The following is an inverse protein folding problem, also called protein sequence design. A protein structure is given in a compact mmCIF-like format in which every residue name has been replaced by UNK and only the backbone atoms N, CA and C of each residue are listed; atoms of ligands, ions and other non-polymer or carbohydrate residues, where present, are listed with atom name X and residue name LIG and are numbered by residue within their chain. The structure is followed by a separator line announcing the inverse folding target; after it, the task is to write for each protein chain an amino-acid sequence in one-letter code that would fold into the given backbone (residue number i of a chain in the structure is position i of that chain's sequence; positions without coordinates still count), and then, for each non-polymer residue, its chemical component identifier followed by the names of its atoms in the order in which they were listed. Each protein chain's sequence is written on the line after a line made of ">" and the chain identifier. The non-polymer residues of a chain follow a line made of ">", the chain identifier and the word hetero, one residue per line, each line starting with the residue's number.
data_IF_514097499644
#
_entry.id   IF_514097499644
#
_cell.length_a   1.000
_cell.length_b   1.000
_cell.length_c   1.000
_cell.angle_alpha   90.00
_cell.angle_beta   90.00
_cell.angle_gamma   90.00
#
_symmetry.space_group_name_H-M   'P 1'
#
loop_
_entity.id
_entity.type
_entity.pdbx_description
1 polymer ?
#
# COMPACT_ATOMS: atom_id res chain seq x y z
N UNK A 1 -42.45 -8.59 -28.03
CA UNK A 1 -40.88 -7.87 -28.11
C UNK A 1 -40.73 -6.66 -27.57
N UNK A 2 -41.14 -5.34 -27.90
CA UNK A 2 -41.23 -4.68 -27.44
C UNK A 2 -40.81 -4.58 -25.54
N UNK A 3 -41.34 -5.11 -24.86
CA UNK A 3 -41.72 -5.59 -23.25
C UNK A 3 -40.02 -6.08 -23.13
N UNK A 4 -39.56 -6.78 -24.11
CA UNK A 4 -38.71 -8.12 -24.03
C UNK A 4 -37.42 -6.81 -24.33
N UNK A 5 -37.16 -6.04 -24.74
CA UNK A 5 -35.85 -5.20 -24.96
C UNK A 5 -35.90 -4.17 -24.21
N UNK A 6 -36.63 -3.86 -23.31
CA UNK A 6 -37.07 -3.18 -22.05
C UNK A 6 -36.43 -3.69 -20.69
N UNK A 7 -36.50 -5.21 -20.44
CA UNK A 7 -35.83 -6.11 -19.37
C UNK A 7 -34.46 -6.10 -19.96
N UNK A 8 -33.95 -6.57 -20.89
CA UNK A 8 -32.86 -6.49 -21.54
C UNK A 8 -31.67 -5.14 -21.36
N UNK A 9 -32.27 -3.97 -21.55
CA UNK A 9 -32.08 -2.67 -21.14
C UNK A 9 -31.31 -2.57 -19.82
N UNK A 10 -32.93 -2.50 -18.83
CA UNK A 10 -32.71 -2.31 -17.65
C UNK A 10 -31.50 -3.43 -16.72
N UNK A 11 -31.40 -4.66 -17.54
CA UNK A 11 -30.39 -5.75 -17.05
C UNK A 11 -29.13 -5.17 -17.42
N UNK A 12 -28.97 -4.69 -18.44
CA UNK A 12 -27.75 -3.79 -18.98
C UNK A 12 -26.78 -2.89 -18.11
N UNK A 13 -27.28 -2.32 -17.55
CA UNK A 13 -27.34 -1.00 -16.64
C UNK A 13 -26.93 -1.02 -15.19
N UNK A 14 -27.05 -2.40 -14.58
CA UNK A 14 -26.56 -3.12 -13.26
C UNK A 14 -25.61 -3.06 -13.83
N UNK A 15 -24.85 -3.67 -14.23
CA UNK A 15 -23.38 -4.49 -14.84
C UNK A 15 -22.36 -3.24 -14.67
N UNK A 16 -22.38 -2.10 -14.38
CA UNK A 16 -21.27 -1.25 -14.26
C UNK A 16 -20.92 -1.17 -12.98
N UNK A 17 -20.08 -2.38 -12.53
CA UNK A 17 -19.50 -2.81 -11.44
C UNK A 17 -18.45 -1.47 -11.64
N UNK A 18 -18.66 -0.24 -10.18
CA UNK A 18 -17.72 -0.02 -9.63
C UNK A 18 -16.41 -0.27 -9.09
N UNK A 19 -15.54 -0.55 -9.76
CA UNK A 19 -13.86 -0.90 -9.21
C UNK A 19 -13.70 0.11 -8.55
N UNK A 20 -14.10 -0.23 -7.25
CA UNK A 20 -13.82 0.54 -5.74
C UNK A 20 -12.29 0.18 -5.32
N UNK A 21 -10.92 0.75 -5.54
CA UNK A 21 -10.03 0.56 -5.31
C UNK A 21 -9.96 0.55 -3.88
N UNK A 22 -9.39 -0.57 -2.84
CA UNK A 22 -8.99 -0.86 -1.68
C UNK A 22 -8.56 0.61 -0.85
N UNK A 23 -8.71 0.56 0.26
CA UNK A 23 -7.99 1.56 1.35
C UNK A 23 -8.32 1.36 2.38
N UNK A 24 -7.22 1.31 3.31
CA UNK A 24 -7.18 0.75 4.67
C UNK A 24 -6.09 1.67 5.22
N UNK A 25 -6.71 2.21 6.55
CA UNK A 25 -5.84 2.88 7.19
C UNK A 25 -5.08 2.11 8.08
N UNK A 26 -3.30 2.33 8.31
CA UNK A 26 -2.42 1.72 8.90
C UNK A 26 -2.49 2.43 9.79
N UNK A 27 -1.97 4.06 10.15
CA UNK A 27 -1.71 4.81 11.58
C UNK A 27 -1.78 6.33 10.95
N UNK A 28 -2.42 6.94 11.73
CA UNK A 28 -2.52 8.30 11.86
C UNK A 28 -3.39 8.98 10.15
N UNK A 29 -2.09 9.45 8.81
CA UNK A 29 -2.51 9.77 7.74
C UNK A 29 -2.05 8.73 6.83
N UNK A 30 -2.04 7.59 7.31
CA UNK A 30 -0.84 6.86 6.35
C UNK A 30 -1.86 5.42 6.51
N UNK A 31 -2.20 5.18 5.19
CA UNK A 31 -3.15 4.40 4.38
C UNK A 31 -2.44 3.37 3.43
N UNK A 32 -2.97 1.99 3.34
CA UNK A 32 -2.80 0.87 2.27
C UNK A 32 -3.51 1.26 0.94
N UNK A 33 -2.69 1.33 0.01
CA UNK A 33 -3.90 1.63 -1.07
C UNK A 33 -3.28 0.22 -1.95
N UNK A 34 -4.65 0.27 -2.91
CA UNK A 34 -4.75 -0.84 -3.74
C UNK A 34 -5.26 -0.78 -5.00
N UNK A 35 -4.83 -0.29 -6.37
CA UNK A 35 -5.61 0.10 -7.21
C UNK A 35 -5.47 -0.93 -8.10
N UNK A 36 -5.89 -2.12 -8.59
CA UNK A 36 -5.94 -3.25 -8.96
C UNK A 36 -6.37 -4.69 -8.58
N UNK A 37 -6.74 -5.54 -9.16
CA UNK A 37 -6.50 -7.13 -8.66
C UNK A 37 -5.56 -7.30 -8.84
N UNK A 38 -4.03 -7.13 -9.59
CA UNK A 38 -2.91 -7.35 -9.51
C UNK A 38 -2.66 -7.32 -8.36
N UNK A 39 -2.50 -7.04 -7.54
CA UNK A 39 -1.90 -6.63 -6.62
C UNK A 39 -1.24 -5.14 -6.21
N UNK A 40 -0.81 -4.45 -7.02
CA UNK A 40 -0.69 -2.86 -6.82
C UNK A 40 -0.81 -2.49 -5.70
N UNK A 41 -0.10 -2.54 -4.59
CA UNK A 41 -0.51 -2.02 -3.22
C UNK A 41 0.85 -1.33 -2.78
N UNK A 42 0.31 -0.06 -2.38
CA UNK A 42 1.34 0.60 -1.83
C UNK A 42 1.16 1.30 -0.71
N UNK A 43 1.56 2.46 -0.08
CA UNK A 43 1.73 2.84 1.08
C UNK A 43 1.79 4.37 0.87
N UNK A 44 0.55 5.19 1.15
CA UNK A 44 0.21 6.67 0.83
C UNK A 44 -0.08 7.64 2.12
N UNK A 45 0.54 8.65 2.27
CA UNK A 45 -0.14 9.66 2.99
C UNK A 45 -1.05 10.51 2.39
N UNK A 46 -2.45 10.45 3.33
CA UNK A 46 -3.16 11.60 2.71
C UNK A 46 -2.88 12.85 3.47
N UNK A 47 -2.70 14.06 2.55
CA UNK A 47 -2.00 15.41 3.00
C UNK A 47 -3.08 16.50 3.02
N UNK A 48 -4.20 16.07 2.59
CA UNK A 48 -5.87 16.97 2.75
C UNK A 48 -6.83 15.84 2.92
N UNK A 49 -6.87 16.09 4.36
CA UNK A 49 -8.07 15.37 4.84
C UNK A 49 -9.85 16.01 4.50
N UNK A 50 -9.63 17.27 3.82
CA UNK A 50 -11.06 18.11 3.59
C UNK A 50 -11.59 17.59 2.57
N UNK A 51 -10.58 17.44 1.71
CA UNK A 51 -10.75 16.86 0.30
C UNK A 51 -11.87 15.25 0.17
N UNK A 52 -12.82 15.11 -0.08
CA UNK A 52 -13.48 13.74 -0.21
C UNK A 52 -12.31 12.62 -0.75
N UNK A 53 -11.86 13.11 -1.45
CA UNK A 53 -10.70 12.44 -2.35
C UNK A 53 -9.42 12.06 -2.19
N UNK A 54 -8.99 13.58 -1.33
CA UNK A 54 -7.62 13.38 -0.95
C UNK A 54 -6.47 14.25 -2.14
N UNK A 55 -5.41 14.40 -1.28
CA UNK A 55 -4.50 14.62 -1.77
C UNK A 55 -3.28 13.77 -1.59
N UNK A 56 -2.79 13.23 -2.20
CA UNK A 56 -2.23 11.56 -1.76
C UNK A 56 -1.00 11.53 -2.35
N UNK A 57 -0.01 11.64 -1.14
CA UNK A 57 1.50 11.41 -1.48
C UNK A 57 1.94 9.57 -1.11
N UNK A 58 2.81 9.36 -2.50
CA UNK A 58 3.34 7.71 -2.36
C UNK A 58 4.56 8.35 -1.44
N UNK A 59 4.36 6.87 -0.26
CA UNK A 59 5.72 6.86 0.75
C UNK A 59 6.48 5.57 0.31
N UNK A 60 5.72 4.58 0.41
CA UNK A 60 6.42 3.02 0.56
C UNK A 60 6.17 3.16 -1.48
N UNK A 61 6.54 2.88 -2.20
CA UNK A 61 6.14 2.27 -3.60
C UNK A 61 5.13 0.86 -3.95
N UNK A 62 4.46 0.50 -4.75
CA UNK A 62 3.97 -0.75 -5.15
C UNK A 62 4.73 -1.90 -4.59
N UNK A 63 3.90 -2.57 -4.47
CA UNK A 63 4.15 -4.53 -4.16
C UNK A 63 4.57 -4.71 -2.71
N UNK A 64 3.80 -4.18 -2.10
CA UNK A 64 3.80 -4.04 -0.59
C UNK A 64 3.26 -5.21 -0.16
N UNK A 65 3.59 -6.19 0.57
CA UNK A 65 3.29 -7.55 0.78
C UNK A 65 3.24 -7.37 1.96
N UNK A 66 3.70 -6.87 3.57
CA UNK A 66 3.53 -6.86 4.57
C UNK A 66 3.76 -5.35 4.93
N UNK A 67 3.27 -5.66 6.35
CA UNK A 67 3.58 -4.25 7.46
C UNK A 67 3.16 -5.15 8.78
N UNK A 68 3.66 -3.85 9.79
CA UNK A 68 3.34 -3.64 11.08
C UNK A 68 2.92 -2.31 11.28
N UNK A 69 2.05 -1.81 12.29
CA UNK A 69 2.26 -0.40 13.05
C UNK A 69 2.04 -0.65 14.34
N UNK A 70 2.39 0.55 14.98
CA UNK A 70 2.09 0.78 16.70
C UNK A 70 1.72 2.62 16.84
N UNK A 71 2.03 3.05 17.97
CA UNK A 71 1.81 4.52 17.89
C UNK A 71 3.00 5.30 17.66
N UNK A 72 4.64 4.48 17.64
CA UNK A 72 5.32 5.28 17.36
C UNK A 72 5.91 5.24 15.57
N UNK A 73 5.78 4.29 14.86
CA UNK A 73 6.21 3.52 13.53
C UNK A 73 4.98 2.84 12.97
N UNK A 74 5.43 2.97 11.85
CA UNK A 74 5.14 1.86 10.89
C UNK A 74 6.19 1.09 10.06
N UNK A 75 5.93 -0.36 9.93
CA UNK A 75 7.18 -1.06 9.22
C UNK A 75 6.62 -1.69 8.09
N UNK A 76 7.43 -1.59 6.99
CA UNK A 76 6.61 -1.89 5.31
C UNK A 76 7.85 -3.18 4.67
N UNK A 77 7.57 -4.23 4.02
CA UNK A 77 8.10 -5.22 3.17
C UNK A 77 7.60 -5.06 1.69
N UNK A 78 8.42 -4.42 0.73
CA UNK A 78 7.94 -4.88 -0.61
C UNK A 78 9.21 -5.46 -1.59
N UNK A 79 8.52 -5.64 -2.66
CA UNK A 79 9.51 -6.63 -3.73
C UNK A 79 9.61 -5.22 -4.68
N UNK A 80 10.97 -4.82 -4.81
CA UNK A 80 11.73 -4.12 -6.06
C UNK A 80 10.93 -4.00 -7.03
N UNK A 81 10.58 -3.39 -8.05
CA UNK A 81 10.33 -3.15 -9.32
C UNK A 81 11.81 -2.13 -9.88
N UNK A 82 12.87 -2.86 -10.44
CA UNK A 82 13.58 -1.80 -10.69
C UNK A 82 14.03 -1.29 -12.42
N UNK A 83 12.48 -1.83 -12.81
CA UNK A 83 12.38 -1.43 -14.00
C UNK A 83 10.90 -0.54 -14.25
N UNK A 84 10.73 0.57 -14.74
CA UNK A 84 9.40 1.44 -14.30
C UNK A 84 8.73 1.22 -15.36
N UNK A 85 9.21 0.54 -16.37
CA UNK A 85 8.13 0.47 -17.47
C UNK A 85 8.22 -0.82 -17.86
N UNK A 86 8.62 -2.09 -17.15
CA UNK A 86 8.07 -3.50 -16.78
C UNK A 86 7.43 -3.80 -15.81
N UNK A 87 6.33 -4.50 -15.79
CA UNK A 87 5.66 -4.87 -14.85
C UNK A 87 6.64 -6.06 -14.25
N UNK A 88 7.66 -6.46 -14.01
CA UNK A 88 8.96 -6.87 -13.50
C UNK A 88 9.26 -6.94 -12.60
N UNK A 89 8.28 -6.97 -11.22
CA UNK A 89 8.52 -7.09 -10.03
C UNK A 89 9.73 -8.37 -9.60
N UNK A 90 11.08 -7.80 -8.53
CA UNK A 90 11.69 -9.17 -8.22
C UNK A 90 11.36 -9.77 -7.03
N UNK A 91 10.40 -11.05 -7.10
CA UNK A 91 10.23 -11.67 -5.86
C UNK A 91 11.06 -12.37 -5.27
N UNK A 92 12.59 -12.19 -5.71
CA UNK A 92 13.94 -12.61 -4.60
C UNK A 92 14.30 -11.64 -3.90
N UNK A 93 13.90 -10.48 -3.81
CA UNK A 93 14.39 -9.58 -3.29
C UNK A 93 13.37 -8.41 -2.13
N UNK A 94 13.64 -8.58 -1.06
CA UNK A 94 12.57 -7.61 -0.37
C UNK A 94 13.53 -6.43 -0.08
N UNK A 95 12.75 -4.93 -0.14
CA UNK A 95 13.42 -3.84 0.59
C UNK A 95 12.14 -3.39 1.73
N UNK A 96 12.91 -3.13 2.79
CA UNK A 96 12.21 -2.69 4.08
C UNK A 96 11.99 -1.16 4.13
N UNK A 97 11.46 -0.48 4.74
CA UNK A 97 10.84 0.57 4.94
C UNK A 97 10.30 0.55 6.34
N UNK A 98 10.91 1.86 7.15
CA UNK A 98 10.44 2.40 8.53
C UNK A 98 9.57 3.59 8.22
N UNK A 99 8.55 4.13 8.87
CA UNK A 99 7.94 5.45 8.66
C UNK A 99 8.30 5.57 10.79
N UNK A 100 8.79 6.54 11.14
CA UNK A 100 8.74 7.14 12.37
C UNK A 100 7.60 8.11 12.24
N UNK A 101 6.43 7.37 13.36
CA UNK A 101 5.37 8.70 13.34
C UNK A 101 5.69 9.93 14.02
N UNK A 102 6.75 9.84 14.58
CA UNK A 102 6.93 10.88 15.72
C UNK A 102 7.86 12.08 15.17
N UNK A 103 8.10 11.81 13.95
CA UNK A 103 8.73 13.45 13.20
C UNK A 103 7.87 13.91 12.23
N UNK A 104 7.94 15.40 11.44
CA UNK A 104 6.82 15.35 10.90
C UNK A 104 7.49 15.60 9.62
N UNK A 105 8.59 15.89 9.68
CA UNK A 105 10.01 15.66 8.39
C UNK A 105 11.03 14.18 8.15
N UNK A 106 11.58 13.86 7.12
CA UNK A 106 12.31 12.98 6.92
C UNK A 106 11.79 11.85 7.96
N UNK A 107 10.65 11.70 7.69
CA UNK A 107 9.79 10.49 8.78
C UNK A 107 10.09 9.44 7.90
N UNK A 108 10.93 9.01 6.71
CA UNK A 108 10.98 7.81 6.20
C UNK A 108 12.32 6.87 5.83
N UNK A 109 12.26 5.84 5.98
CA UNK A 109 13.47 5.20 5.96
C UNK A 109 13.84 4.10 4.98
N UNK A 110 14.06 4.35 3.54
CA UNK A 110 14.24 3.54 3.04
C UNK A 110 14.01 3.48 1.66
N UNK A 111 13.88 2.82 0.23
CA UNK A 111 14.47 1.34 0.71
C UNK A 111 15.90 0.81 1.48
N UNK A 112 15.59 -0.14 2.44
CA UNK A 112 16.14 -0.14 3.20
C UNK A 112 16.86 -2.03 2.98
N UNK A 113 18.11 -2.31 2.94
CA UNK A 113 18.69 -4.18 2.92
C UNK A 113 18.50 -4.60 4.62
N UNK A 114 17.91 -5.66 4.69
CA UNK A 114 17.51 -6.46 6.04
C UNK A 114 18.25 -6.00 7.63
N UNK A 115 19.74 -6.23 6.96
CA UNK A 115 20.84 -6.10 8.19
C UNK A 115 20.33 -4.15 8.39
N UNK A 116 20.34 -3.48 7.39
CA UNK A 116 20.00 -1.64 7.61
C UNK A 116 18.51 -1.87 8.70
N UNK A 117 17.68 -2.38 7.88
CA UNK A 117 16.37 -2.18 8.47
C UNK A 117 16.58 -2.77 10.47
N UNK A 118 17.11 -4.01 10.47
CA UNK A 118 17.54 -4.13 11.85
C UNK A 118 18.10 -2.89 12.75
N UNK A 119 19.28 -2.75 12.44
CA UNK A 119 20.33 -1.42 12.90
C UNK A 119 19.14 -0.38 12.99
N UNK A 120 18.38 0.23 12.11
CA UNK A 120 17.47 1.20 12.53
C UNK A 120 16.40 0.77 12.85
N UNK A 121 15.86 -0.50 13.16
CA UNK A 121 14.92 -0.39 14.25
C UNK A 121 15.34 -0.56 15.60
N UNK A 122 16.57 -0.88 15.88
CA UNK A 122 17.60 -0.83 16.83
C UNK A 122 17.70 0.41 17.66
N UNK A 123 17.92 1.23 16.18
CA UNK A 123 18.28 3.06 16.84
C UNK A 123 17.10 3.82 16.92
N UNK A 124 15.64 3.20 16.43
CA UNK A 124 14.63 3.69 16.81
C UNK A 124 13.70 3.29 18.07
N UNK A 125 14.50 2.47 19.28
CA UNK A 125 13.54 1.35 19.80
C UNK A 125 12.72 0.66 19.17
N UNK A 126 12.35 0.14 17.95
CA UNK A 126 11.64 -0.69 17.10
C UNK A 126 11.22 -2.03 17.47
N UNK A 127 12.30 -2.19 18.30
CA UNK A 127 12.26 -3.51 18.84
C UNK A 127 10.60 -4.08 19.28
N UNK A 128 10.07 -3.86 19.53
CA UNK A 128 8.26 -4.29 19.71
C UNK A 128 7.12 -4.14 18.65
N UNK A 129 7.80 -4.00 17.73
CA UNK A 129 7.03 -4.07 16.48
C UNK A 129 7.22 -5.22 15.51
N UNK A 130 6.38 -5.80 15.23
CA UNK A 130 5.91 -7.37 14.53
C UNK A 130 5.61 -6.96 12.64
N UNK A 131 5.86 -7.74 11.56
CA UNK A 131 4.97 -7.44 10.97
C UNK A 131 3.77 -8.69 10.97
N UNK A 132 2.24 -7.98 11.24
CA UNK A 132 1.41 -8.62 11.87
C UNK A 132 0.34 -8.52 10.61
N UNK A 133 0.31 -7.96 9.27
CA UNK A 133 -0.50 -8.13 8.14
C UNK A 133 0.33 -8.20 6.96
N UNK A 134 -0.38 -9.14 6.22
CA UNK A 134 0.33 -10.22 5.16
C UNK A 134 -0.47 -10.14 4.10
N UNK A 135 -0.14 -10.16 2.81
CA UNK A 135 -0.86 -10.22 1.31
C UNK A 135 -0.14 -11.29 0.85
N UNK A 136 -1.41 -11.95 -0.31
CA UNK A 136 -1.07 -13.06 -1.40
C UNK A 136 0.69 -12.22 -2.15
N UNK A 137 1.68 -12.52 -2.32
CA UNK A 137 2.81 -12.09 -2.68
C UNK A 137 2.25 -12.42 -4.68
N UNK A 138 2.80 -11.91 -5.62
CA UNK A 138 2.72 -12.09 -6.67
C UNK A 138 3.70 -13.40 -7.08
N UNK A 139 3.10 -14.28 -7.80
CA UNK A 139 3.62 -15.18 -8.04
C UNK A 139 3.95 -15.15 -9.37
N UNK A 140 5.37 -15.24 -10.03
CA UNK A 140 5.60 -15.47 -11.36
C UNK A 140 5.53 -16.57 -11.94
#
# INVERSE_FOLDING_TARGET
>A
MRKLILYITLFATISSCTQKGYEKNIAKDYYLKKIDFNGIQFVGKKTDSILENGIWETIVPDYVFAYGSNENMIIVKTHPNYYTNQWNVDTTKTDFYVIDLNKDEKNIYGPLLEYQFEEKMFDLNGDTIEFNHFFSEIKK
#
